data_IF_180084332535
#
_entry.id   IF_180084332535
#
_cell.length_a   1.000
_cell.length_b   1.000
_cell.length_c   1.000
_cell.angle_alpha   90.00
_cell.angle_beta   90.00
_cell.angle_gamma   90.00
#
_symmetry.space_group_name_H-M   'P 1'
#
loop_
_entity.id
_entity.type
_entity.pdbx_description
1 polymer ?
#
# COMPACT_ATOMS: atom_id res chain seq x y z
N UNK A 1 -13.16 14.12 -4.10
CA UNK A 1 -13.28 14.08 -2.68
C UNK A 1 -11.56 13.88 -1.91
N UNK A 2 -10.96 13.89 -1.30
CA UNK A 2 -10.18 13.99 -0.26
C UNK A 2 -8.94 12.49 -0.65
N UNK A 3 -7.54 13.10 -1.12
CA UNK A 3 -6.41 12.69 -1.12
C UNK A 3 -6.09 12.03 0.14
N UNK A 4 -5.70 11.08 0.29
CA UNK A 4 -4.66 10.59 1.13
C UNK A 4 -3.35 10.34 0.38
N UNK A 5 -1.73 10.40 1.12
CA UNK A 5 -0.59 9.91 0.52
C UNK A 5 0.19 9.28 1.53
N UNK A 6 0.43 8.47 1.49
CA UNK A 6 1.28 7.60 2.42
C UNK A 6 2.89 7.13 1.65
N UNK A 7 3.83 7.16 2.27
CA UNK A 7 5.10 6.82 1.35
C UNK A 7 5.64 5.24 1.16
N UNK A 8 6.31 4.95 0.60
CA UNK A 8 6.23 3.53 0.11
C UNK A 8 7.28 2.81 1.43
N UNK A 9 7.78 3.39 1.88
CA UNK A 9 8.82 3.10 3.38
C UNK A 9 8.27 3.40 4.53
N UNK A 10 6.62 4.11 4.43
CA UNK A 10 6.02 3.80 5.94
C UNK A 10 5.67 2.57 6.55
N UNK A 11 6.25 2.10 7.69
CA UNK A 11 6.09 0.84 8.45
C UNK A 11 4.70 0.60 8.47
N UNK A 12 3.88 -0.48 8.20
CA UNK A 12 2.75 -1.33 8.53
C UNK A 12 2.39 -0.24 10.08
N UNK A 13 3.17 -0.41 11.18
CA UNK A 13 2.89 0.04 12.23
C UNK A 13 2.73 1.67 12.16
N UNK A 14 3.80 2.16 11.30
CA UNK A 14 3.20 4.03 11.52
C UNK A 14 2.04 4.18 10.54
N UNK A 15 1.21 3.39 9.30
CA UNK A 15 0.13 3.30 8.61
C UNK A 15 -1.10 3.04 10.02
N UNK A 16 -0.82 1.86 10.59
CA UNK A 16 -2.10 1.44 11.64
C UNK A 16 -2.27 2.39 12.66
N UNK A 17 -0.84 3.43 13.01
CA UNK A 17 -1.05 4.40 14.24
C UNK A 17 -1.21 5.95 13.56
N UNK A 18 -1.39 6.38 12.15
CA UNK A 18 -1.50 7.66 11.13
C UNK A 18 -2.77 8.07 11.86
N UNK A 19 -3.04 9.43 12.42
CA UNK A 19 -4.42 9.89 13.26
C UNK A 19 -4.84 10.61 11.94
N UNK A 20 -3.68 10.86 10.94
CA UNK A 20 -4.64 11.56 9.33
C UNK A 20 -5.00 10.96 9.26
N UNK A 21 -4.23 9.35 8.55
CA UNK A 21 -5.19 7.96 8.22
C UNK A 21 -6.45 7.47 8.79
N UNK A 22 -6.25 7.10 10.25
CA UNK A 22 -7.93 6.89 10.95
C UNK A 22 -8.76 7.97 11.03
N UNK A 23 -8.99 9.39 10.60
CA UNK A 23 -10.15 10.13 10.29
C UNK A 23 -10.20 9.75 8.53
N UNK A 24 -9.52 9.49 8.16
CA UNK A 24 -9.75 9.76 6.40
C UNK A 24 -9.79 8.36 5.47
N UNK A 25 -9.44 7.27 6.45
CA UNK A 25 -9.99 5.72 5.67
C UNK A 25 -9.78 5.02 7.04
N UNK A 26 -10.03 4.74 7.93
CA UNK A 26 -10.56 4.07 9.01
C UNK A 26 -9.97 2.47 9.02
N UNK A 27 -10.56 2.11 7.80
CA UNK A 27 -10.36 0.58 7.21
C UNK A 27 -9.29 0.40 6.89
N UNK A 28 -8.55 1.32 5.97
CA UNK A 28 -6.99 0.98 5.79
C UNK A 28 -6.21 0.74 7.28
N UNK A 29 -6.13 1.86 7.89
CA UNK A 29 -5.26 2.17 9.41
C UNK A 29 -5.73 0.52 10.46
N UNK A 30 -7.01 0.18 10.23
CA UNK A 30 -7.54 -1.08 11.12
C UNK A 30 -6.75 -2.33 10.89
N UNK A 31 -7.09 -2.45 9.24
CA UNK A 31 -6.11 -3.63 8.42
C UNK A 31 -4.51 -3.76 8.41
N UNK A 32 -3.81 -2.86 8.54
CA UNK A 32 -2.80 -2.30 8.88
C UNK A 32 -1.79 -3.34 10.21
N UNK A 33 -3.32 -2.74 11.28
CA UNK A 33 -3.00 -3.24 12.58
C UNK A 33 -2.75 -4.98 12.81
N UNK A 34 -3.51 -5.47 12.10
CA UNK A 34 -4.13 -6.80 12.03
C UNK A 34 -2.88 -7.40 11.08
N UNK A 35 -1.66 -6.99 10.74
CA UNK A 35 -0.63 -7.27 9.27
C UNK A 35 0.27 -7.72 10.50
N UNK A 36 0.40 -9.00 10.59
CA UNK A 36 1.62 -10.10 11.14
C UNK A 36 1.64 -9.50 13.04
N UNK A 37 3.03 -9.72 13.20
CA UNK A 37 3.17 -9.31 15.15
C UNK A 37 3.61 -8.13 15.20
N UNK A 38 3.81 -7.39 16.36
CA UNK A 38 4.78 -6.28 16.37
C UNK A 38 5.94 -6.10 15.95
N UNK A 39 6.63 -6.98 15.70
CA UNK A 39 8.07 -6.65 15.19
C UNK A 39 8.05 -6.91 13.66
N UNK A 40 7.40 -7.72 13.24
CA UNK A 40 6.87 -7.62 11.68
C UNK A 40 6.76 -6.53 11.70
N UNK A 41 5.47 -5.88 12.30
CA UNK A 41 4.99 -4.03 11.66
C UNK A 41 6.02 -3.59 11.62
N UNK A 42 6.78 -3.29 12.55
CA UNK A 42 7.78 -2.48 13.16
C UNK A 42 8.68 -2.00 11.42
N UNK A 43 9.17 -2.70 11.06
CA UNK A 43 9.87 -3.60 9.96
C UNK A 43 9.51 -4.05 8.44
N UNK A 44 8.12 -4.46 7.61
CA UNK A 44 7.19 -4.50 6.99
C UNK A 44 6.80 -2.63 6.53
N UNK A 45 6.67 -2.60 5.18
CA UNK A 45 6.38 -1.37 4.87
C UNK A 45 5.43 -1.59 3.56
N UNK A 46 4.46 -0.55 3.78
CA UNK A 46 3.48 -0.44 2.49
C UNK A 46 3.87 -1.02 1.24
N UNK A 47 4.86 -0.34 0.83
CA UNK A 47 5.46 0.00 -0.38
C UNK A 47 6.33 -1.72 -0.93
N UNK A 48 6.75 -2.20 0.36
CA UNK A 48 7.31 -3.25 0.46
C UNK A 48 6.30 -4.65 0.24
N UNK A 49 5.22 -4.35 0.91
CA UNK A 49 4.21 -5.25 0.84
C UNK A 49 3.27 -5.66 -0.83
N UNK A 50 3.19 -4.05 -1.57
CA UNK A 50 2.17 -4.30 -2.83
C UNK A 50 3.58 -4.70 -3.44
N UNK A 51 4.82 -4.40 -3.93
CA UNK A 51 5.80 -4.63 -4.79
C UNK A 51 6.19 -6.40 -4.70
N UNK A 52 6.26 -6.93 -3.41
CA UNK A 52 5.53 -8.19 -3.18
C UNK A 52 4.47 -9.26 -3.50
N UNK A 53 3.35 -8.27 -3.77
CA UNK A 53 1.97 -8.95 -3.75
C UNK A 53 1.75 -10.37 -3.86
N UNK A 54 1.89 -10.86 -2.49
CA UNK A 54 1.54 -12.07 -2.22
C UNK A 54 0.31 -12.23 -2.26
N UNK A 55 -0.65 -13.29 -2.51
CA UNK A 55 -1.91 -12.94 -2.35
C UNK A 55 -2.61 -13.50 -1.25
N UNK A 56 -1.64 -13.80 -0.11
CA UNK A 56 -2.08 -14.06 1.27
C UNK A 56 -1.96 -12.17 1.76
N UNK A 57 -1.21 -11.09 1.21
CA UNK A 57 -0.84 -9.78 2.16
C UNK A 57 -2.16 -8.83 1.81
N UNK A 58 -2.24 -8.12 2.68
CA UNK A 58 -3.42 -7.31 2.91
C UNK A 58 -3.54 -5.80 2.16
N UNK A 59 -2.61 -5.03 1.96
CA UNK A 59 -2.25 -3.83 1.30
C UNK A 59 -2.90 -3.99 -0.38
N UNK A 60 -2.79 -4.87 -1.16
CA UNK A 60 -3.02 -5.27 -2.74
C UNK A 60 -4.51 -5.54 -2.78
N UNK A 61 -5.09 -5.95 -1.79
CA UNK A 61 -6.67 -6.12 -1.89
C UNK A 61 -6.93 -4.64 -1.67
N UNK A 62 -6.79 -4.16 -0.68
CA UNK A 62 -7.59 -2.82 -0.08
C UNK A 62 -7.12 -2.16 -0.68
N UNK A 63 -6.12 -1.60 -1.86
CA UNK A 63 -5.86 -0.42 -2.46
C UNK A 63 -6.50 -0.70 -3.58
N UNK A 64 -6.48 -2.25 -4.27
CA UNK A 64 -7.59 -2.36 -5.44
C UNK A 64 -8.76 -2.02 -4.95
N UNK A 65 -9.63 -2.63 -3.83
CA UNK A 65 -10.74 -1.94 -3.19
C UNK A 65 -10.51 -0.10 -3.29
N UNK A 66 -9.95 0.57 -3.04
CA UNK A 66 -9.95 1.78 -2.83
C UNK A 66 -9.88 2.38 -4.09
N UNK A 67 -9.62 1.62 -5.26
CA UNK A 67 -9.48 2.27 -6.76
C UNK A 67 -7.96 3.07 -6.31
N UNK A 68 -7.14 2.46 -6.10
CA UNK A 68 -5.53 3.91 -5.40
C UNK A 68 -4.75 3.70 -6.54
N UNK A 69 -4.12 4.86 -6.62
CA UNK A 69 -2.94 4.80 -7.80
C UNK A 69 -1.43 4.43 -7.07
N UNK A 70 -0.88 3.35 -7.78
CA UNK A 70 0.42 3.27 -7.41
C UNK A 70 1.37 4.54 -7.97
N UNK A 71 2.22 4.72 -7.44
CA UNK A 71 3.48 5.49 -7.99
C UNK A 71 4.69 4.48 -8.30
N UNK A 72 5.65 5.24 -8.66
CA UNK A 72 6.55 4.53 -8.60
C UNK A 72 7.82 5.70 -9.14
N UNK A 73 9.01 5.58 -9.09
CA UNK A 73 10.20 6.56 -9.41
C UNK A 73 9.70 7.01 -11.04
N UNK A 74 9.17 6.22 -12.34
CA UNK A 74 8.78 6.54 -13.68
C UNK A 74 7.70 6.54 -14.02
N UNK A 75 6.82 6.20 -13.16
CA UNK A 75 5.04 6.71 -13.81
C UNK A 75 4.23 6.09 -12.39
N UNK A 76 2.52 6.98 -12.96
CA UNK A 76 1.46 6.28 -12.47
C UNK A 76 1.06 5.04 -12.73
N UNK A 77 0.31 4.33 -11.87
CA UNK A 77 -0.49 2.99 -12.14
C UNK A 77 -1.46 2.87 -11.66
N UNK A 78 -2.44 2.57 -12.38
CA UNK A 78 -4.12 2.01 -11.28
C UNK A 78 -4.00 0.76 -10.80
N UNK A 79 -4.07 0.63 -9.53
CA UNK A 79 -4.34 -0.67 -8.66
C UNK A 79 -4.90 -2.14 -9.63
N UNK A 80 -6.28 -2.09 -10.32
CA UNK A 80 -6.26 -2.74 -10.98
C UNK A 80 -5.43 -2.78 -12.42
N UNK A 81 -4.17 -2.45 -12.48
CA UNK A 81 -3.44 -2.40 -13.73
C UNK A 81 -1.76 -2.80 -13.07
N UNK A 82 -1.75 -2.60 -11.86
CA UNK A 82 -0.25 -2.64 -11.16
C UNK A 82 -1.08 -4.15 -10.82
N UNK A 83 -1.72 -5.00 -9.82
CA UNK A 83 -1.50 -6.10 -9.79
C UNK A 83 -2.04 -7.33 -10.18
N UNK A 84 -1.21 -8.41 -11.06
CA UNK A 84 -1.50 -8.44 -12.39
C UNK A 84 -1.59 -10.58 -12.06
N UNK A 85 -0.92 -10.97 -11.25
CA UNK A 85 -1.23 -12.16 -10.72
C UNK A 85 -0.41 -13.01 -9.35
N UNK A 86 -0.64 -13.72 -9.15
CA UNK A 86 0.40 -14.42 -8.00
C UNK A 86 2.16 -13.42 -8.29
N UNK A 87 2.82 -13.19 -7.51
CA UNK A 87 3.55 -12.53 -6.72
C UNK A 87 4.12 -11.73 -8.26
N UNK A 88 3.22 -11.10 -9.12
CA UNK A 88 3.07 -10.93 -10.36
C UNK A 88 2.58 -9.77 -10.46
N UNK A 89 3.72 -8.15 -10.52
CA UNK A 89 3.39 -6.39 -10.73
C UNK A 89 3.51 -6.48 -11.85
N UNK A 90 2.62 -5.14 -12.60
CA UNK A 90 3.40 -4.27 -13.21
C UNK A 90 4.80 -3.52 -13.37
N UNK A 91 5.51 -3.62 -12.27
CA UNK A 91 6.76 -3.14 -12.50
C UNK A 91 8.01 -3.47 -13.16
N UNK A 92 8.30 -2.57 -14.06
CA UNK A 92 9.31 -3.09 -14.78
C UNK A 92 10.99 -2.87 -13.94
N UNK A 93 11.98 -3.61 -14.51
CA UNK A 93 13.14 -3.30 -14.24
C UNK A 93 13.33 -1.84 -13.61
N UNK A 94 13.97 -2.03 -12.96
CA UNK A 94 14.08 -0.09 -12.25
C UNK A 94 13.00 0.43 -12.07
N UNK A 95 12.41 0.29 -11.81
CA UNK A 95 11.21 0.81 -11.30
C UNK A 95 11.41 0.80 -9.35
N UNK A 96 11.12 1.48 -8.82
CA UNK A 96 10.22 1.40 -7.30
C UNK A 96 9.39 2.24 -6.93
N UNK A 97 8.83 1.37 -6.12
CA UNK A 97 7.49 1.75 -5.38
C UNK A 97 7.87 3.14 -4.54
N UNK A 98 7.65 4.31 -4.84
CA UNK A 98 7.29 5.69 -3.72
C UNK A 98 5.89 5.80 -3.20
N UNK A 99 5.10 5.51 -3.42
CA UNK A 99 3.59 5.50 -3.25
C UNK A 99 2.94 7.26 -2.72
N UNK A 100 1.92 7.52 -3.49
CA UNK A 100 1.15 8.59 -3.18
C UNK A 100 -0.03 7.38 -3.23
N UNK A 101 -1.31 7.17 -2.33
CA UNK A 101 -2.68 6.11 -2.35
C UNK A 101 -3.32 7.75 -2.66
N UNK A 102 -4.44 7.67 -3.47
CA UNK A 102 -5.13 8.69 -3.74
C UNK A 102 -6.34 8.04 -3.30
N UNK A 103 -7.57 8.14 -2.48
CA UNK A 103 -8.95 7.92 -2.52
C UNK A 103 -9.77 9.10 -3.11
N UNK A 104 -10.63 8.64 -4.00
CA UNK A 104 -11.73 9.53 -4.85
C UNK A 104 -12.86 10.22 -3.68
#
# INVERSE_FOLDING_TARGET
GKTVTIGAATTHHDVANDQKLRKACPALAHMASLIGDPAVRHKGTIGGSIANNDPAADYPAALLALGATIVTNKREISADKFFKGLFETALKDGEIVTLRALHR
#
